data_IF_345670424361
#
_entry.id   IF_345670424361
#
_cell.length_a   1.000
_cell.length_b   1.000
_cell.length_c   1.000
_cell.angle_alpha   90.00
_cell.angle_beta   90.00
_cell.angle_gamma   90.00
#
_symmetry.space_group_name_H-M   'P 1'
#
loop_
_entity.id
_entity.type
_entity.pdbx_description
1 polymer ?
#
# COMPACT_ATOMS: atom_id res chain seq x y z
N UNK A 1 34.04 -42.03 1.66
CA UNK A 1 32.52 -42.18 1.98
C UNK A 1 32.73 -42.33 3.49
N UNK A 2 32.07 -41.71 3.99
CA UNK A 2 30.79 -40.96 3.68
C UNK A 2 29.79 -40.16 4.96
N UNK A 3 30.23 -39.25 5.65
CA UNK A 3 29.86 -38.72 7.02
C UNK A 3 29.28 -37.02 6.12
N UNK A 4 28.18 -37.03 6.14
CA UNK A 4 27.33 -35.71 5.52
C UNK A 4 26.62 -35.52 6.86
N UNK A 5 26.81 -35.57 8.36
CA UNK A 5 26.11 -35.39 9.37
C UNK A 5 25.88 -33.77 9.08
N UNK A 6 24.59 -33.44 8.62
CA UNK A 6 23.91 -32.91 9.38
C UNK A 6 24.10 -31.59 9.90
N UNK A 7 24.36 -30.70 9.12
CA UNK A 7 24.84 -28.99 9.40
C UNK A 7 23.79 -28.32 9.35
N UNK A 8 23.57 -28.51 11.05
CA UNK A 8 22.11 -27.70 11.31
C UNK A 8 22.72 -26.41 11.75
N UNK A 9 22.82 -25.64 10.02
CA UNK A 9 22.53 -24.25 10.27
C UNK A 9 21.71 -23.94 10.90
N UNK A 10 22.18 -22.81 11.92
CA UNK A 10 21.53 -22.22 12.88
C UNK A 10 20.20 -21.34 12.27
N UNK A 11 19.03 -22.27 12.31
CA UNK A 11 17.26 -22.03 12.32
C UNK A 11 17.25 -21.58 13.77
N UNK A 12 18.28 -20.69 14.66
CA UNK A 12 17.33 -20.03 15.67
C UNK A 12 15.87 -19.56 15.04
N UNK A 13 14.65 -19.87 15.40
CA UNK A 13 13.74 -19.58 15.81
C UNK A 13 14.22 -17.87 15.58
N UNK A 14 14.14 -17.50 14.71
CA UNK A 14 14.37 -16.04 14.71
C UNK A 14 12.80 -15.31 15.36
N UNK A 15 13.12 -15.00 16.90
CA UNK A 15 11.83 -14.00 17.33
C UNK A 15 11.09 -13.71 16.74
N UNK A 16 10.13 -13.94 16.58
CA UNK A 16 9.14 -13.60 15.18
C UNK A 16 9.18 -12.11 14.97
N UNK A 17 9.65 -11.34 14.47
CA UNK A 17 10.17 -9.92 14.23
C UNK A 17 8.65 -9.40 14.27
N UNK A 18 8.34 -8.14 15.28
CA UNK A 18 6.87 -7.35 15.38
C UNK A 18 6.09 -7.15 13.95
N UNK A 19 6.98 -6.97 13.02
CA UNK A 19 6.85 -7.14 11.61
C UNK A 19 5.90 -8.01 11.19
N UNK A 20 6.00 -9.32 11.31
CA UNK A 20 5.32 -10.82 10.87
C UNK A 20 4.19 -10.23 11.68
N UNK A 21 3.43 -9.41 12.69
CA UNK A 21 2.62 -9.33 13.44
C UNK A 21 1.45 -8.31 12.69
N UNK A 22 2.53 -7.51 11.85
CA UNK A 22 1.54 -6.48 11.27
C UNK A 22 0.47 -6.09 10.12
N UNK A 23 0.45 -7.41 9.44
CA UNK A 23 -0.80 -7.69 8.67
C UNK A 23 -2.07 -8.17 9.96
N UNK A 24 -1.67 -8.75 10.41
CA UNK A 24 -2.63 -9.32 11.72
C UNK A 24 -3.29 -8.12 12.59
N UNK A 25 -2.68 -7.62 12.80
CA UNK A 25 -3.09 -6.19 13.69
C UNK A 25 -3.56 -5.25 12.87
N UNK A 26 -3.33 -5.03 11.26
CA UNK A 26 -4.12 -4.34 11.06
C UNK A 26 -5.54 -4.97 9.82
N UNK A 27 -5.39 -6.02 9.84
CA UNK A 27 -6.63 -6.40 10.08
C UNK A 27 -7.64 -6.43 11.12
N UNK A 28 -6.66 -6.32 12.42
CA UNK A 28 -7.71 -6.63 13.84
C UNK A 28 -7.91 -4.69 13.77
N UNK A 29 -7.53 -3.97 13.30
CA UNK A 29 -7.73 -2.50 13.31
C UNK A 29 -9.21 -2.18 11.96
N UNK A 30 -9.14 -2.99 11.28
CA UNK A 30 -10.21 -2.84 10.17
C UNK A 30 -11.59 -3.45 10.80
N UNK A 31 -11.07 -4.76 11.57
CA UNK A 31 -12.61 -4.92 11.70
C UNK A 31 -13.08 -4.12 13.03
N UNK A 32 -12.57 -3.37 14.01
CA UNK A 32 -12.07 -2.38 14.67
C UNK A 32 -13.62 -1.41 13.83
N UNK A 33 -12.65 -0.92 13.33
CA UNK A 33 -13.15 0.15 11.98
C UNK A 33 -14.39 -0.22 11.60
N UNK A 34 -15.00 -1.40 10.60
CA UNK A 34 -16.46 -1.98 10.37
C UNK A 34 -17.29 -1.94 11.58
N UNK A 35 -16.99 -2.27 12.16
CA UNK A 35 -17.94 -1.87 13.72
C UNK A 35 -18.17 -1.29 14.34
N UNK A 36 -17.34 0.34 13.44
CA UNK A 36 -18.34 1.39 13.96
C UNK A 36 -17.28 1.82 15.50
N UNK A 37 -16.38 0.87 15.80
CA UNK A 37 -15.52 1.46 17.27
C UNK A 37 -13.92 2.05 16.16
N UNK A 38 -13.83 3.15 16.34
CA UNK A 38 -12.90 4.16 16.22
C UNK A 38 -11.57 4.10 17.13
N UNK A 39 -12.16 3.85 18.53
CA UNK A 39 -11.09 4.54 18.97
C UNK A 39 -9.62 3.27 19.05
N UNK A 40 -9.99 2.09 19.37
CA UNK A 40 -9.50 0.73 19.53
C UNK A 40 -8.40 0.70 17.78
N UNK A 41 -9.56 0.90 16.89
CA UNK A 41 -8.78 0.83 15.48
C UNK A 41 -7.79 2.07 15.22
N UNK A 42 -7.80 3.67 16.00
CA UNK A 42 -6.71 4.47 16.04
C UNK A 42 -5.58 4.08 16.55
N UNK A 43 -5.91 3.59 17.80
CA UNK A 43 -4.44 3.13 18.81
C UNK A 43 -3.90 1.80 18.08
N UNK A 44 -4.26 1.31 17.13
CA UNK A 44 -3.64 0.28 16.28
C UNK A 44 -2.97 0.34 15.21
N UNK A 45 -3.54 1.41 14.65
CA UNK A 45 -3.13 2.46 13.43
C UNK A 45 -1.49 2.53 13.99
N UNK A 46 -2.13 3.82 14.84
CA UNK A 46 -0.53 4.14 16.06
C UNK A 46 0.14 3.18 16.22
N UNK A 47 0.26 2.09 16.98
CA UNK A 47 0.89 0.91 17.02
C UNK A 47 1.88 0.57 15.70
N UNK A 48 1.19 0.22 14.63
CA UNK A 48 1.77 -0.21 13.50
C UNK A 48 2.48 1.20 13.01
N UNK A 49 2.15 2.24 13.07
CA UNK A 49 3.23 3.61 13.15
C UNK A 49 4.51 3.05 13.79
N UNK A 50 4.39 3.40 14.76
CA UNK A 50 5.20 3.00 15.82
C UNK A 50 6.45 2.02 15.67
N UNK A 51 5.84 0.66 15.06
CA UNK A 51 6.57 -0.93 15.11
C UNK A 51 7.31 -0.13 13.88
N UNK A 52 6.68 0.47 12.75
CA UNK A 52 7.24 0.89 11.83
C UNK A 52 8.85 2.23 11.77
N UNK A 53 8.48 3.13 12.78
CA UNK A 53 9.61 4.18 12.98
C UNK A 53 10.55 3.61 14.21
N UNK A 54 10.33 2.36 14.34
CA UNK A 54 11.46 1.43 15.26
C UNK A 54 12.17 0.47 14.26
N UNK A 55 11.33 -0.14 13.24
CA UNK A 55 12.14 -0.93 12.39
C UNK A 55 12.02 -0.43 11.03
N UNK A 56 13.20 0.46 10.91
CA UNK A 56 13.01 0.89 9.43
C UNK A 56 13.28 0.73 8.02
N UNK A 57 13.46 -0.84 8.03
CA UNK A 57 13.65 -1.93 7.28
C UNK A 57 12.61 -3.14 6.96
N UNK A 58 11.56 -2.14 7.62
CA UNK A 58 10.24 -3.69 7.44
C UNK A 58 9.67 -2.76 5.77
N UNK A 59 9.74 -3.66 4.74
CA UNK A 59 8.92 -3.19 3.35
C UNK A 59 7.15 -4.07 3.67
N UNK A 60 6.52 -4.02 4.02
CA UNK A 60 4.52 -3.80 4.26
C UNK A 60 3.97 -3.12 4.00
N UNK A 61 2.92 -3.51 3.06
CA UNK A 61 2.00 -2.67 2.37
C UNK A 61 0.76 -1.78 3.28
N UNK A 62 0.75 -2.97 4.56
CA UNK A 62 0.15 -2.66 5.80
C UNK A 62 0.07 -1.44 6.61
N UNK A 63 1.62 -0.92 6.15
CA UNK A 63 2.43 0.04 6.85
C UNK A 63 1.38 1.23 6.33
N UNK A 64 1.64 1.46 4.90
CA UNK A 64 1.09 2.73 4.01
C UNK A 64 -0.53 2.48 4.65
N UNK A 65 -1.29 1.61 4.43
CA UNK A 65 -2.87 1.54 4.65
C UNK A 65 -3.12 2.10 6.03
N UNK A 66 -2.11 1.33 6.95
CA UNK A 66 -2.72 1.91 8.40
C UNK A 66 -2.12 3.06 8.55
N UNK A 67 -0.91 3.99 7.92
CA UNK A 67 -1.20 5.58 7.80
C UNK A 67 -2.02 5.90 6.81
N UNK A 68 -2.97 5.85 6.12
CA UNK A 68 -3.86 6.36 5.01
C UNK A 68 -4.97 6.15 5.99
N UNK A 69 -5.18 4.96 6.48
CA UNK A 69 -6.76 4.76 7.31
C UNK A 69 -6.74 5.50 8.73
N UNK A 70 -5.67 5.81 9.10
CA UNK A 70 -5.46 6.88 10.30
C UNK A 70 -5.65 8.14 9.78
N UNK A 71 -5.45 8.49 8.80
CA UNK A 71 -5.37 9.83 7.89
C UNK A 71 -7.17 9.96 7.82
N UNK A 72 -8.04 9.06 7.39
CA UNK A 72 -9.12 9.46 7.12
C UNK A 72 -9.94 9.30 8.36
N UNK A 73 -9.68 8.42 9.16
CA UNK A 73 -10.42 8.20 10.49
C UNK A 73 -9.95 9.81 11.42
N UNK A 74 -8.57 10.80 11.64
CA UNK A 74 -8.54 12.05 11.81
C UNK A 74 -9.26 13.11 10.83
N UNK A 75 -9.48 12.66 9.45
CA UNK A 75 -10.47 13.98 8.55
C UNK A 75 -11.91 13.20 9.17
N UNK A 76 -12.41 12.59 9.59
CA UNK A 76 -13.86 12.15 9.91
C UNK A 76 -13.95 12.67 10.88
N UNK A 77 -12.51 13.09 11.97
CA UNK A 77 -13.05 13.72 13.60
C UNK A 77 -12.29 15.06 13.47
N UNK A 78 -12.47 15.68 12.37
CA UNK A 78 -11.84 16.84 12.14
C UNK A 78 -10.57 17.27 12.13
N UNK A 79 -10.07 16.76 13.09
CA UNK A 79 -8.49 16.60 13.12
C UNK A 79 -7.54 16.60 11.83
N UNK A 80 -7.67 18.12 11.26
CA UNK A 80 -6.73 18.21 9.83
C UNK A 80 -5.50 17.91 9.76
N UNK A 81 -4.94 18.54 10.34
CA UNK A 81 -3.54 18.69 10.79
C UNK A 81 -2.79 17.27 10.59
N UNK A 82 -3.13 16.84 11.87
CA UNK A 82 -2.76 15.36 11.92
C UNK A 82 -3.04 14.52 10.76
N UNK A 83 -3.80 14.72 10.00
CA UNK A 83 -4.35 13.52 9.17
C UNK A 83 -3.72 14.21 7.67
N UNK A 84 -3.19 15.28 7.38
CA UNK A 84 -2.28 15.91 6.80
C UNK A 84 -1.26 15.34 6.83
N UNK A 85 -0.20 15.16 8.06
CA UNK A 85 0.85 14.69 8.63
C UNK A 85 0.73 13.22 7.90
N UNK A 86 -0.37 12.31 8.88
CA UNK A 86 -0.31 10.99 8.47
C UNK A 86 -0.62 10.47 7.21
N UNK A 87 -1.32 11.55 5.81
CA UNK A 87 -1.41 11.58 4.67
C UNK A 87 0.09 11.77 3.90
N UNK A 88 1.34 11.86 4.61
CA UNK A 88 2.59 12.73 3.88
C UNK A 88 3.18 11.69 4.06
N UNK A 89 2.75 10.68 5.41
CA UNK A 89 3.69 9.61 5.62
C UNK A 89 3.47 8.34 4.94
N UNK A 90 1.71 8.09 4.44
CA UNK A 90 1.45 6.86 3.67
C UNK A 90 2.29 7.00 2.32
N UNK A 91 2.26 8.62 1.49
CA UNK A 91 2.67 8.67 0.39
C UNK A 91 3.87 9.15 0.80
N UNK A 92 5.12 9.34 1.45
CA UNK A 92 6.41 9.12 1.25
C UNK A 92 6.70 7.01 1.83
N UNK A 93 6.03 6.51 2.35
CA UNK A 93 5.88 4.88 2.28
C UNK A 93 5.89 4.24 1.37
N UNK A 94 4.72 4.53 0.82
CA UNK A 94 4.16 4.47 -0.67
C UNK A 94 5.27 4.36 -1.72
N UNK A 95 6.13 5.72 -1.68
CA UNK A 95 7.15 5.58 -2.73
C UNK A 95 8.87 4.55 -2.35
N UNK A 96 8.30 4.32 -1.36
CA UNK A 96 9.88 3.65 -0.82
C UNK A 96 9.72 1.85 -0.61
N UNK A 97 8.07 1.63 0.03
CA UNK A 97 8.18 0.35 0.19
C UNK A 97 7.18 -0.65 -1.10
N UNK A 98 6.58 0.20 -2.25
CA UNK A 98 6.16 -0.36 -3.06
C UNK A 98 6.77 0.47 -4.42
N UNK A 99 7.47 -0.12 -4.78
CA UNK A 99 7.94 0.12 -6.38
C UNK A 99 6.60 0.04 -7.45
N UNK A 100 5.70 0.59 -7.77
CA UNK A 100 5.08 0.70 -8.82
C UNK A 100 3.64 0.11 -7.99
N UNK A 101 3.15 0.52 -7.18
CA UNK A 101 1.54 0.26 -6.62
C UNK A 101 0.69 1.56 -7.37
N UNK A 102 0.81 1.84 -8.62
CA UNK A 102 0.53 3.36 -9.11
C UNK A 102 -1.31 3.34 -8.41
N UNK A 103 -1.88 2.34 -8.14
CA UNK A 103 -3.65 2.08 -7.47
C UNK A 103 -3.75 2.57 -6.23
N UNK A 104 -2.85 2.27 -5.32
CA UNK A 104 -2.45 2.62 -4.11
C UNK A 104 -2.04 4.09 -4.10
N UNK A 105 -1.03 4.53 -4.45
CA UNK A 105 -1.06 5.69 -4.84
C UNK A 105 -1.53 6.99 -5.06
N UNK A 106 -2.55 6.64 -6.44
CA UNK A 106 -3.74 7.30 -6.52
C UNK A 106 -4.59 7.42 -5.73
N UNK A 107 -4.82 6.40 -4.92
CA UNK A 107 -5.96 6.26 -4.12
C UNK A 107 -5.43 7.11 -2.72
N UNK A 108 -4.22 7.08 -2.54
CA UNK A 108 -3.85 8.07 -1.13
C UNK A 108 -3.91 9.68 -1.85
N UNK A 109 -3.16 9.96 -2.80
CA UNK A 109 -3.22 11.50 -3.49
C UNK A 109 -5.04 12.05 -3.47
N UNK A 110 -6.05 11.25 -3.62
CA UNK A 110 -7.31 11.40 -4.34
C UNK A 110 -7.76 12.11 -3.14
N UNK A 111 -7.55 11.22 -1.68
CA UNK A 111 -7.72 11.02 -0.22
C UNK A 111 -7.36 12.25 0.38
N UNK A 112 -6.34 12.47 -0.32
CA UNK A 112 -5.51 13.97 0.48
C UNK A 112 -6.05 15.31 -0.49
N UNK A 113 -6.06 15.08 -2.07
CA UNK A 113 -6.64 16.20 -2.24
C UNK A 113 -8.41 16.58 -1.42
N UNK A 114 -9.01 15.76 -1.29
CA UNK A 114 -10.57 15.40 -0.31
C UNK A 114 -10.06 16.50 1.02
N UNK A 115 -9.09 15.92 2.03
CA UNK A 115 -8.68 16.68 3.31
C UNK A 115 -8.44 18.41 2.75
N UNK A 116 -7.69 18.05 1.59
CA UNK A 116 -7.32 20.31 1.41
C UNK A 116 -8.50 21.09 0.66
N UNK A 117 -9.52 20.03 0.59
CA UNK A 117 -10.70 20.87 0.19
C UNK A 117 -11.44 21.34 1.29
N UNK A 118 -11.27 20.53 2.39
CA UNK A 118 -11.75 20.61 3.41
C UNK A 118 -11.51 21.59 4.17
N UNK A 119 -9.83 22.16 3.96
CA UNK A 119 -8.76 23.12 4.39
C UNK A 119 -9.19 24.00 3.83
N UNK A 120 -9.88 24.37 2.65
CA UNK A 120 -9.98 25.49 1.91
C UNK A 120 -8.64 25.48 0.93
N UNK A 121 -8.12 24.50 0.52
CA UNK A 121 -6.47 24.73 0.09
C UNK A 121 -7.06 24.29 -1.52
N UNK A 122 -8.13 25.05 -2.18
CA UNK A 122 -8.36 24.25 -3.15
C UNK A 122 -7.48 24.25 -4.70
N UNK A 123 -6.24 25.21 -4.25
CA UNK A 123 -5.47 25.11 -5.45
C UNK A 123 -4.21 23.71 -5.35
N UNK A 124 -4.62 23.63 -4.33
CA UNK A 124 -3.02 22.02 -3.77
C UNK A 124 -4.07 20.97 -4.09
N UNK A 125 -5.57 20.78 -3.56
CA UNK A 125 -6.45 19.84 -4.06
C UNK A 125 -6.57 19.19 -5.36
N UNK A 126 -6.32 19.98 -6.42
CA UNK A 126 -6.68 19.89 -7.87
C UNK A 126 -5.42 19.84 -8.40
N UNK A 127 -4.21 20.21 -7.94
CA UNK A 127 -3.24 19.37 -8.18
C UNK A 127 -2.99 18.21 -8.03
N UNK A 128 -3.02 17.51 -6.50
CA UNK A 128 -2.92 16.42 -6.43
C UNK A 128 -3.93 15.32 -6.89
N UNK A 129 -5.30 16.14 -7.02
CA UNK A 129 -6.11 15.16 -8.04
C UNK A 129 -5.76 14.55 -9.11
N UNK A 130 -5.46 16.03 -10.26
CA UNK A 130 -4.85 15.94 -11.45
C UNK A 130 -3.93 14.80 -11.21
N UNK A 131 -3.02 14.49 -10.61
CA UNK A 131 -1.67 13.79 -10.09
C UNK A 131 -2.34 12.08 -10.20
N UNK A 132 -3.37 12.05 -9.58
CA UNK A 132 -4.30 10.68 -8.92
C UNK A 132 -4.84 10.45 -10.18
N UNK A 133 -5.39 11.28 -11.05
CA UNK A 133 -5.64 10.80 -12.38
C UNK A 133 -4.84 10.22 -12.94
N UNK A 134 -3.85 10.73 -13.51
CA UNK A 134 -2.41 10.63 -14.38
C UNK A 134 -2.08 9.03 -14.07
N UNK A 135 -2.20 8.60 -12.94
CA UNK A 135 -1.43 7.61 -12.25
C UNK A 135 -2.66 6.54 -12.50
N UNK A 136 -3.80 7.19 -12.33
CA UNK A 136 -4.70 6.28 -12.83
C UNK A 136 -5.07 5.81 -14.55
N UNK A 137 -5.06 6.62 -14.87
CA UNK A 137 -4.94 6.36 -16.38
C UNK A 137 -3.68 5.64 -16.94
N UNK A 138 -2.49 5.93 -16.31
CA UNK A 138 -1.32 5.26 -16.69
C UNK A 138 -1.84 3.59 -16.59
N UNK A 139 -1.98 3.26 -15.02
CA UNK A 139 -2.20 1.82 -14.97
C UNK A 139 -3.51 1.12 -15.57
N UNK A 140 -4.21 1.50 -16.06
CA UNK A 140 -5.18 1.28 -17.47
C UNK A 140 -5.25 0.97 -18.46
N UNK A 141 -3.43 1.93 -19.13
CA UNK A 141 -2.82 1.33 -20.62
C UNK A 141 -1.98 0.21 -20.45
N UNK A 142 -1.28 0.10 -19.23
CA UNK A 142 -0.51 -1.18 -19.06
C UNK A 142 -1.22 -2.59 -19.13
N UNK A 143 -2.59 -2.32 -18.12
CA UNK A 143 -3.47 -3.48 -18.28
C UNK A 143 -4.06 -4.18 -19.42
N UNK A 144 -4.16 -3.07 -21.02
CA UNK A 144 -4.54 -3.58 -22.13
C UNK A 144 -3.80 -4.01 -23.04
N UNK A 145 -1.90 -3.27 -22.79
CA UNK A 145 -0.65 -4.18 -23.79
C UNK A 145 -0.85 -5.11 -23.15
N UNK A 146 -1.30 -5.51 -21.96
CA UNK A 146 -0.91 -7.69 -22.03
C UNK A 146 -1.91 -7.92 -22.15
N UNK A 147 -3.05 -7.78 -23.06
CA UNK A 147 -3.89 -8.32 -23.71
C UNK A 147 -3.93 -8.69 -25.48
N UNK A 148 -2.93 -7.66 -25.32
CA UNK A 148 -2.89 -7.84 -27.22
C UNK A 148 -1.50 -8.49 -27.82
N UNK A 149 -0.88 -9.74 -26.85
CA UNK A 149 -0.14 -10.24 -27.67
C UNK A 149 -0.43 -12.28 -27.99
N UNK A 150 -1.56 -12.46 -28.18
CA UNK A 150 -2.21 -13.99 -28.03
C UNK A 150 -2.63 -14.64 -29.34
N UNK A 151 -2.72 -13.01 -30.45
CA UNK A 151 -3.33 -13.53 -31.46
C UNK A 151 -2.34 -12.97 -33.02
N UNK A 152 -0.95 -13.55 -32.89
CA UNK A 152 -0.35 -13.46 -34.50
C UNK A 152 0.24 -14.56 -35.01
N UNK A 153 0.60 -15.46 -33.78
CA UNK A 153 1.44 -16.77 -34.35
C UNK A 153 0.57 -18.26 -34.91
N UNK A 154 -0.71 -18.05 -35.48
CA UNK A 154 -1.36 -19.76 -35.73
C UNK A 154 -1.42 -19.27 -37.13
N UNK A 155 -1.19 -18.46 -37.98
CA UNK A 155 -1.37 -18.57 -39.28
C UNK A 155 -0.11 -18.39 -40.56
N UNK A 156 0.79 -19.34 -39.96
CA UNK A 156 2.09 -19.50 -41.26
C UNK A 156 2.20 -20.90 -40.92
N UNK A 157 1.62 -22.01 -41.01
CA UNK A 157 2.11 -23.47 -40.94
C UNK A 157 0.99 -24.50 -41.15
N UNK A 158 0.59 -24.77 -42.42
CA UNK A 158 0.06 -25.68 -43.02
C UNK A 158 0.80 -25.82 -44.56
N UNK A 159 2.23 -26.52 -44.78
CA UNK A 159 2.86 -26.58 -45.58
C UNK A 159 2.27 -27.98 -46.37
N UNK A 160 2.14 -27.80 -47.75
CA UNK A 160 2.50 -28.53 -48.94
C UNK A 160 2.80 -30.00 -48.41
N UNK A 161 2.13 -30.96 -48.87
CA UNK A 161 2.51 -32.03 -49.31
C UNK A 161 1.05 -33.04 -49.76
N UNK A 162 1.89 -33.61 -51.32
CA UNK A 162 0.43 -34.05 -52.10
C UNK A 162 1.20 -33.92 -53.48
#
# INVERSE_FOLDING_TARGET
MGSSENDWHDVSPTKPSAEHMIPGLYALARCWYDRGDYAPSEKIYRLIINIDDRVKNITCLEIVLSAYDLARLLTDTERYMEAEHMFLRAINRCTHCLSQDHKIFALILRSYGELLRKMKLEKEAVALETRAADLGAYATVDRQSDSTYTESDTAVSSATIG
#
